data_IF_935793452295
#
_entry.id   IF_935793452295
#
_cell.length_a   1.000
_cell.length_b   1.000
_cell.length_c   1.000
_cell.angle_alpha   90.00
_cell.angle_beta   90.00
_cell.angle_gamma   90.00
#
_symmetry.space_group_name_H-M   'P 1'
#
loop_
_entity.id
_entity.type
_entity.pdbx_description
1 polymer ?
#
# COMPACT_ATOMS: atom_id res chain seq x y z
N UNK A 1 13.91 -78.60 -22.29
CA UNK A 1 12.80 -77.65 -23.21
C UNK A 1 11.98 -77.81 -21.40
N UNK A 2 12.04 -76.58 -20.76
CA UNK A 2 10.93 -75.74 -20.35
C UNK A 2 11.11 -74.21 -20.12
N UNK A 3 10.44 -73.43 -20.52
CA UNK A 3 10.74 -72.13 -20.97
C UNK A 3 10.43 -71.42 -19.39
N UNK A 4 10.81 -70.44 -19.07
CA UNK A 4 11.12 -69.55 -18.08
C UNK A 4 11.13 -67.81 -18.29
N UNK A 5 10.00 -67.13 -18.67
CA UNK A 5 9.72 -65.64 -18.94
C UNK A 5 10.36 -65.00 -17.89
N UNK A 6 11.35 -64.30 -18.14
CA UNK A 6 11.88 -62.94 -17.05
C UNK A 6 10.91 -61.92 -17.11
N UNK A 7 9.70 -61.50 -16.48
CA UNK A 7 9.25 -60.06 -16.43
C UNK A 7 9.70 -58.96 -16.69
N UNK A 8 9.58 -58.21 -17.45
CA UNK A 8 10.17 -56.77 -17.19
C UNK A 8 9.62 -55.78 -16.49
N UNK A 9 9.58 -55.31 -15.75
CA UNK A 9 8.70 -54.27 -14.92
C UNK A 9 9.29 -52.62 -15.51
N UNK A 10 8.29 -52.72 -16.91
CA UNK A 10 8.16 -51.08 -17.05
C UNK A 10 7.87 -49.57 -16.03
N UNK A 11 8.75 -49.01 -15.62
CA UNK A 11 9.01 -47.75 -14.80
C UNK A 11 7.96 -46.39 -15.80
N UNK A 12 6.85 -46.48 -15.30
CA UNK A 12 6.22 -45.27 -16.17
C UNK A 12 6.88 -43.66 -15.47
N UNK A 13 8.06 -43.18 -16.67
CA UNK A 13 7.88 -41.62 -16.34
C UNK A 13 6.78 -40.78 -16.05
N UNK A 14 6.50 -40.06 -15.39
CA UNK A 14 5.30 -39.55 -14.85
C UNK A 14 6.02 -38.08 -15.06
N UNK A 15 5.65 -37.76 -16.16
CA UNK A 15 5.60 -36.36 -16.54
C UNK A 15 5.08 -35.33 -15.57
N UNK A 16 5.42 -34.43 -14.42
CA UNK A 16 5.00 -33.31 -13.71
C UNK A 16 5.19 -31.88 -14.60
N UNK A 17 3.80 -31.64 -14.82
CA UNK A 17 3.26 -30.68 -15.65
C UNK A 17 2.85 -29.63 -14.77
N UNK A 18 3.92 -28.57 -14.22
CA UNK A 18 4.13 -27.42 -13.24
C UNK A 18 2.84 -26.57 -13.91
N UNK A 19 1.85 -26.70 -13.55
CA UNK A 19 0.88 -25.94 -13.31
C UNK A 19 1.80 -24.47 -12.80
N UNK A 20 1.18 -23.49 -13.81
CA UNK A 20 1.67 -21.99 -13.49
C UNK A 20 1.26 -21.17 -12.23
N UNK A 21 1.66 -21.59 -11.07
CA UNK A 21 1.18 -20.69 -10.06
C UNK A 21 0.60 -19.27 -10.37
N UNK A 22 -0.84 -19.08 -10.13
CA UNK A 22 -1.24 -17.41 -11.08
C UNK A 22 -0.63 -16.99 -9.48
N UNK A 23 0.60 -15.88 -9.36
CA UNK A 23 0.50 -14.96 -8.01
C UNK A 23 -0.32 -14.25 -7.81
N UNK A 24 -1.16 -14.39 -6.88
CA UNK A 24 -2.14 -14.23 -5.88
C UNK A 24 -2.11 -12.21 -5.80
N UNK A 25 -2.51 -11.58 -6.92
CA UNK A 25 -2.93 -9.89 -6.16
C UNK A 25 -3.08 -9.73 -4.90
N UNK A 26 -1.87 -8.72 -4.49
CA UNK A 26 -2.39 -8.76 -3.04
C UNK A 26 -4.11 -8.35 -2.57
N UNK A 27 -4.06 -8.73 -1.46
CA UNK A 27 -5.38 -8.68 -0.82
C UNK A 27 -5.55 -6.97 -0.93
N UNK A 28 -6.56 -6.49 -1.60
CA UNK A 28 -7.05 -5.44 -1.74
C UNK A 28 -6.86 -4.43 0.04
N UNK A 29 -6.47 -3.41 0.60
CA UNK A 29 -6.78 -3.50 1.97
C UNK A 29 -7.76 -2.80 2.30
N UNK A 30 -8.07 -3.16 3.67
CA UNK A 30 -9.25 -2.57 4.34
C UNK A 30 -8.80 -1.04 4.51
N UNK A 31 -9.55 0.09 4.81
CA UNK A 31 -9.52 1.66 5.42
C UNK A 31 -9.09 1.85 6.26
N UNK A 32 -9.02 1.00 7.55
CA UNK A 32 -8.40 0.78 8.60
C UNK A 32 -6.49 0.37 8.44
N UNK A 33 -6.41 -0.29 7.28
CA UNK A 33 -4.99 -0.69 7.21
C UNK A 33 -4.74 0.16 6.50
N UNK A 34 -4.98 1.33 5.35
CA UNK A 34 -5.01 2.18 5.08
C UNK A 34 -4.27 2.98 5.86
N UNK A 35 -5.59 3.32 6.26
CA UNK A 35 -5.22 4.68 7.59
C UNK A 35 -3.66 4.16 8.59
N UNK A 36 -3.83 2.68 9.02
CA UNK A 36 -2.71 2.54 9.49
C UNK A 36 -1.50 2.83 8.82
N UNK A 37 -1.31 2.32 7.66
CA UNK A 37 -0.08 2.52 6.73
C UNK A 37 0.17 4.08 6.61
N UNK A 38 -0.80 4.86 6.52
CA UNK A 38 -0.35 6.30 6.49
C UNK A 38 0.25 7.15 7.28
N UNK A 39 -0.35 6.83 8.57
CA UNK A 39 -0.31 6.83 10.20
C UNK A 39 1.60 6.08 10.09
N UNK A 40 1.79 5.40 10.02
CA UNK A 40 2.87 4.99 9.81
C UNK A 40 4.25 5.87 8.98
N UNK A 41 3.89 6.19 7.99
CA UNK A 41 4.43 7.12 6.46
C UNK A 41 4.64 8.40 7.43
N UNK A 42 3.85 8.76 8.39
CA UNK A 42 3.65 9.98 8.55
C UNK A 42 4.30 10.02 10.09
N UNK A 43 4.82 8.51 11.05
CA UNK A 43 5.17 8.89 11.91
C UNK A 43 6.58 9.39 12.56
N UNK A 44 7.19 10.61 12.79
CA UNK A 44 8.32 10.72 12.82
C UNK A 44 8.93 10.43 13.59
N UNK A 45 9.03 9.51 14.48
CA UNK A 45 9.93 8.76 15.58
C UNK A 45 10.11 7.62 15.10
N UNK A 46 9.49 6.73 14.37
CA UNK A 46 10.08 6.02 13.25
C UNK A 46 11.45 6.58 11.99
N UNK A 47 12.24 5.26 11.60
CA UNK A 47 13.31 5.62 10.72
C UNK A 47 12.94 6.21 9.59
N UNK A 48 13.63 7.13 8.65
CA UNK A 48 13.43 6.75 7.39
C UNK A 48 13.25 5.71 6.64
N UNK A 49 13.74 4.79 6.55
CA UNK A 49 13.73 3.87 5.79
C UNK A 49 11.82 3.09 6.32
N UNK A 50 11.83 2.45 7.20
CA UNK A 50 10.25 2.38 7.85
C UNK A 50 9.62 2.95 7.60
N UNK A 51 10.05 4.32 7.11
CA UNK A 51 8.65 5.05 6.60
C UNK A 51 8.64 5.09 5.12
N UNK A 52 9.28 5.25 4.58
CA UNK A 52 10.13 5.27 2.86
C UNK A 52 9.45 4.26 1.82
N UNK A 53 9.35 3.10 3.14
CA UNK A 53 8.82 1.60 2.84
C UNK A 53 7.68 1.56 2.55
N UNK A 54 6.47 2.62 2.95
CA UNK A 54 5.35 3.13 2.57
C UNK A 54 4.98 3.74 1.55
N UNK A 55 6.13 4.50 1.09
CA UNK A 55 5.65 5.65 0.29
C UNK A 55 6.32 4.58 -1.50
N UNK A 56 5.56 5.33 -2.33
CA UNK A 56 5.68 4.89 -3.79
C UNK A 56 7.51 6.04 -3.75
N UNK A 57 7.60 7.03 -3.39
CA UNK A 57 9.15 7.20 -4.10
C UNK A 57 10.26 7.04 -2.58
N UNK A 58 9.69 6.24 -2.35
CA UNK A 58 10.72 5.54 -1.28
C UNK A 58 11.40 7.08 -0.05
N UNK A 59 12.99 6.92 -0.29
CA UNK A 59 13.70 8.02 1.17
C UNK A 59 13.27 9.47 0.08
N UNK A 60 12.96 9.15 -1.17
CA UNK A 60 12.66 10.67 -1.52
C UNK A 60 11.08 11.57 -1.43
N UNK A 61 10.24 10.51 -0.96
CA UNK A 61 9.10 10.85 -0.24
C UNK A 61 8.86 10.93 1.11
N UNK A 62 9.72 10.87 1.93
CA UNK A 62 9.89 11.17 3.22
C UNK A 62 9.65 12.83 3.71
N UNK A 63 10.98 13.32 2.74
CA UNK A 63 10.68 15.07 3.14
C UNK A 63 9.01 15.18 3.11
N UNK A 64 8.44 14.75 2.22
CA UNK A 64 6.95 15.55 1.38
C UNK A 64 5.98 14.45 3.39
N UNK A 65 6.52 13.88 3.33
CA UNK A 65 6.02 12.96 4.57
C UNK A 65 6.20 13.64 5.91
N UNK A 66 7.55 14.12 5.74
CA UNK A 66 7.95 15.45 6.93
C UNK A 66 6.87 16.55 7.10
N UNK A 67 6.76 16.77 5.66
CA UNK A 67 6.35 18.06 5.85
C UNK A 67 4.37 18.58 6.04
N UNK A 68 4.07 16.71 6.02
CA UNK A 68 2.49 16.28 6.30
C UNK A 68 2.28 16.35 7.57
N UNK A 69 3.26 15.52 7.88
CA UNK A 69 3.31 15.47 9.78
C UNK A 69 3.18 16.30 10.56
N UNK A 70 4.81 16.87 10.27
CA UNK A 70 4.28 18.45 11.10
C UNK A 70 3.35 19.34 10.78
N UNK A 71 2.04 19.01 9.92
CA UNK A 71 1.15 19.97 9.81
C UNK A 71 0.05 19.17 11.15
N UNK A 72 -0.04 17.70 10.44
CA UNK A 72 -0.59 16.83 11.01
C UNK A 72 -0.68 17.19 12.29
N UNK A 73 0.28 16.92 13.70
CA UNK A 73 0.55 16.80 14.48
C UNK A 73 0.50 18.23 15.20
N UNK A 74 0.56 19.08 14.57
CA UNK A 74 0.84 20.48 15.15
C UNK A 74 -1.06 20.89 15.67
N UNK A 75 -1.68 20.34 14.34
CA UNK A 75 -3.27 20.46 14.34
C UNK A 75 -3.84 19.23 15.23
N UNK A 76 -3.21 18.48 15.56
CA UNK A 76 -4.21 16.81 15.75
C UNK A 76 -4.70 17.64 17.30
N UNK A 77 -4.99 18.25 18.34
CA UNK A 77 -6.51 18.10 18.64
C UNK A 77 -7.20 19.07 18.31
N UNK A 78 -7.34 19.27 17.18
CA UNK A 78 -8.54 20.31 16.30
C UNK A 78 -8.86 19.53 15.18
N UNK A 79 -8.01 18.63 14.72
CA UNK A 79 -8.85 17.94 13.50
C UNK A 79 -8.31 16.39 14.07
N UNK A 80 -9.12 15.72 12.96
CA UNK A 80 -9.08 14.42 13.20
C UNK A 80 -8.80 13.74 11.04
N UNK A 81 -8.63 12.56 10.65
CA UNK A 81 -8.44 12.21 9.29
C UNK A 81 -8.55 10.46 9.61
N UNK A 82 -8.81 10.55 8.49
CA UNK A 82 -9.10 8.58 8.04
C UNK A 82 -9.11 8.34 6.80
N UNK A 83 -8.47 7.10 5.73
CA UNK A 83 -8.65 6.70 5.06
C UNK A 83 -10.21 6.38 4.88
N UNK A 84 -11.07 6.24 3.61
CA UNK A 84 -12.36 5.69 3.61
C UNK A 84 -12.62 5.35 1.88
N UNK A 85 -13.40 4.31 1.74
CA UNK A 85 -14.06 4.05 0.31
C UNK A 85 -13.02 3.48 -0.41
N UNK A 86 -11.92 2.27 0.69
CA UNK A 86 -10.95 1.73 -0.53
C UNK A 86 -11.56 0.93 -1.53
N UNK A 87 -11.26 1.37 -3.12
CA UNK A 87 -11.87 0.36 -4.33
C UNK A 87 -10.88 0.13 -5.07
N UNK A 88 -10.69 -1.09 -5.48
CA UNK A 88 -9.83 -1.95 -6.32
C UNK A 88 -9.43 -1.28 -7.32
N UNK A 89 -8.75 -1.09 -7.94
CA UNK A 89 -8.81 -0.35 -9.48
C UNK A 89 -7.02 -1.31 -10.34
N UNK A 90 -7.42 -2.16 -10.79
CA UNK A 90 -6.33 -3.37 -11.47
C UNK A 90 -5.05 -2.98 -10.29
N UNK A 91 -4.08 -2.59 -10.81
CA UNK A 91 -2.78 -2.36 -9.89
C UNK A 91 -2.90 -0.93 -8.40
N UNK A 92 -4.45 -0.69 -8.43
CA UNK A 92 -3.97 0.18 -7.47
C UNK A 92 -5.23 0.04 -6.64
N UNK A 93 -4.92 0.97 -5.84
CA UNK A 93 -6.45 1.09 -4.58
C UNK A 93 -6.59 2.71 -4.18
N UNK A 94 -7.88 3.01 -5.16
CA UNK A 94 -8.51 4.48 -4.87
C UNK A 94 -9.20 4.13 -3.36
N UNK A 95 -9.08 5.08 -3.03
CA UNK A 95 -10.03 5.72 -1.77
C UNK A 95 -9.99 6.99 -1.36
N UNK A 96 -10.60 7.98 -0.20
CA UNK A 96 -10.71 8.78 0.11
C UNK A 96 -10.04 9.28 1.40
N UNK A 97 -8.82 9.99 1.46
CA UNK A 97 -8.90 11.04 2.73
C UNK A 97 -9.69 11.77 3.64
N UNK A 98 -10.25 11.32 4.34
CA UNK A 98 -11.37 12.34 4.92
C UNK A 98 -10.75 13.12 6.25
N UNK A 99 -10.96 14.39 6.49
CA UNK A 99 -10.52 15.40 7.33
C UNK A 99 -11.25 16.10 7.75
N UNK A 100 -11.78 15.91 9.45
CA UNK A 100 -12.52 16.37 9.79
C UNK A 100 -12.60 17.15 10.85
N UNK A 101 -12.71 18.48 11.13
CA UNK A 101 -12.47 19.63 12.22
C UNK A 101 -14.06 19.91 12.29
N UNK A 102 -14.03 19.97 13.95
CA UNK A 102 -15.27 19.73 14.61
C UNK A 102 -15.75 21.29 14.46
N UNK A 103 -17.23 21.63 13.67
CA UNK A 103 -17.87 22.80 13.78
C UNK A 103 -17.79 22.99 11.76
N UNK A 104 -16.76 22.66 11.88
CA UNK A 104 -16.57 22.99 10.29
C UNK A 104 -17.20 21.57 9.24
N UNK A 105 -17.22 20.45 9.94
CA UNK A 105 -17.40 19.54 9.16
C UNK A 105 -16.53 18.19 8.34
N UNK A 106 -16.47 17.37 7.32
CA UNK A 106 -15.54 16.73 6.95
C UNK A 106 -15.30 16.66 5.70
N UNK A 107 -13.89 17.37 4.76
CA UNK A 107 -13.99 17.29 3.51
C UNK A 107 -12.86 16.41 2.89
N UNK A 108 -13.19 15.38 2.45
CA UNK A 108 -12.39 14.45 1.29
C UNK A 108 -11.78 14.62 0.43
N UNK A 109 -10.92 13.74 0.25
CA UNK A 109 -9.20 14.40 -0.90
C UNK A 109 -9.32 12.66 -1.36
N UNK A 110 -9.23 12.60 -2.97
CA UNK A 110 -8.91 11.24 -3.98
C UNK A 110 -7.74 11.27 -3.35
N UNK A 111 -7.35 10.05 -3.20
CA UNK A 111 -6.03 9.25 -2.95
C UNK A 111 -6.25 7.90 -3.41
N UNK A 112 -4.66 7.66 -3.43
CA UNK A 112 -4.70 6.19 -3.75
C UNK A 112 -3.36 5.79 -3.68
N UNK A 113 -3.10 4.13 -3.76
CA UNK A 113 -1.93 3.44 -3.24
C UNK A 113 -1.99 2.82 -4.63
N UNK A 114 -0.41 2.38 -4.81
CA UNK A 114 0.03 1.31 -5.65
C UNK A 114 0.49 0.37 -5.53
N UNK A 115 0.36 -1.19 -6.31
CA UNK A 115 1.04 -2.02 -6.20
C UNK A 115 2.53 -1.96 -6.43
N UNK A 116 3.56 -2.18 -5.82
CA UNK A 116 4.46 -2.38 -6.40
C UNK A 116 5.63 -3.04 -5.15
N UNK A 117 6.16 -4.10 -6.22
CA UNK A 117 6.71 -5.33 -5.65
C UNK A 117 6.01 -6.07 -4.92
N UNK A 118 4.27 -6.48 -4.68
CA UNK A 118 3.40 -7.30 -3.84
C UNK A 118 3.16 -6.51 -2.86
N UNK A 119 3.41 -4.93 -2.90
CA UNK A 119 3.18 -4.42 -1.26
C UNK A 119 2.95 -3.13 -1.77
N UNK A 120 1.39 -2.35 -1.12
CA UNK A 120 0.86 -1.24 -1.56
C UNK A 120 1.77 0.04 -1.10
N UNK A 121 1.84 1.13 -1.78
CA UNK A 121 2.40 2.34 -1.31
C UNK A 121 1.82 3.29 -1.67
N UNK A 122 1.86 4.63 -1.18
CA UNK A 122 1.13 5.70 -0.96
C UNK A 122 1.92 6.02 -2.43
N UNK A 123 1.07 6.44 -3.61
CA UNK A 123 1.23 7.10 -4.66
C UNK A 123 2.23 8.71 -3.97
N UNK A 124 2.94 8.84 -4.83
CA UNK A 124 3.49 10.32 -4.76
C UNK A 124 2.45 11.90 -5.50
N UNK A 125 2.25 11.50 -6.00
CA UNK A 125 0.51 11.87 -6.46
C UNK A 125 -0.06 12.01 -5.57
N UNK A 126 -1.09 11.14 -4.85
CA UNK A 126 -1.67 11.19 -3.83
C UNK A 126 -0.54 11.53 -1.81
N UNK A 127 0.47 11.50 -2.04
CA UNK A 127 1.27 12.63 -1.45
C UNK A 127 1.14 13.89 -1.36
N UNK A 128 1.45 14.31 -2.81
CA UNK A 128 0.90 15.47 -3.05
C UNK A 128 -0.37 15.85 -2.93
N UNK A 129 -1.41 15.45 -3.07
CA UNK A 129 -2.57 15.80 -2.64
C UNK A 129 -2.50 16.15 -1.20
N UNK A 130 -2.49 15.29 -0.64
CA UNK A 130 -2.36 15.45 1.22
C UNK A 130 -1.63 16.61 1.90
N UNK A 131 -0.52 16.78 1.11
CA UNK A 131 0.00 18.19 1.50
C UNK A 131 -0.04 19.44 0.89
N UNK A 132 -0.56 19.42 -0.34
CA UNK A 132 -1.13 20.44 -0.81
C UNK A 132 -2.62 20.65 -0.15
N UNK A 133 -3.91 20.09 -0.20
CA UNK A 133 -4.63 20.39 -0.26
C UNK A 133 -5.09 19.92 1.41
N UNK A 134 -4.91 18.79 1.79
CA UNK A 134 -5.49 18.66 3.12
C UNK A 134 -4.40 19.08 4.17
N UNK A 135 -3.15 19.19 3.74
CA UNK A 135 -2.01 19.67 5.30
C UNK A 135 -1.31 21.72 4.56
N UNK A 136 -2.07 21.85 3.54
CA UNK A 136 -1.30 23.11 3.29
C UNK A 136 -0.24 23.36 3.32
N UNK A 137 0.75 22.66 2.76
CA UNK A 137 2.21 22.72 2.72
C UNK A 137 2.59 21.93 1.35
N UNK A 138 4.30 21.94 1.33
CA UNK A 138 4.86 22.16 0.07
C UNK A 138 4.86 19.73 0.01
N UNK A 139 4.88 19.63 -1.51
CA UNK A 139 5.21 19.12 -1.94
C UNK A 139 6.45 18.82 -2.57
N UNK A 140 7.40 18.11 -2.14
CA UNK A 140 8.99 18.03 -2.79
C UNK A 140 9.30 16.56 -3.56
N UNK A 141 8.61 15.51 -3.61
CA UNK A 141 8.56 14.44 -4.57
C UNK A 141 8.76 15.22 -5.79
#
# INVERSE_FOLDING_TARGET
>A
MRIVPSVVLAVPAALLIAAPVAAAQPAVPSADQLTAQLQRALNTSLSDEARAAELEGGLAAVPTANNIASVMDRYSSMMSWKVQNPVAAGDRVNAQLAVSIPVMGTRTHDIYWIDQDGSWKLSNVSGCVIARDAAGTECTV
#
